data_IF_833705394657
#
_entry.id   IF_833705394657
#
_cell.length_a   1.000
_cell.length_b   1.000
_cell.length_c   1.000
_cell.angle_alpha   90.00
_cell.angle_beta   90.00
_cell.angle_gamma   90.00
#
_symmetry.space_group_name_H-M   'P 1'
#
loop_
_entity.id
_entity.type
_entity.pdbx_description
1 polymer ?
#
# COMPACT_ATOMS: atom_id res chain seq x y z
N UNK A 1 -20.73 -16.21 -4.97
CA UNK A 1 -21.43 -15.83 -3.30
C UNK A 1 -19.74 -15.83 -2.21
N UNK A 2 -19.35 -15.06 -2.16
CA UNK A 2 -17.71 -15.12 -0.91
C UNK A 2 -17.86 -15.22 0.16
N UNK A 3 -17.73 -16.61 0.83
CA UNK A 3 -18.32 -17.16 2.07
C UNK A 3 -17.12 -17.57 2.69
N UNK A 4 -16.76 -18.24 3.87
CA UNK A 4 -15.46 -19.36 4.68
C UNK A 4 -15.46 -20.07 3.85
N UNK A 5 -16.34 -21.08 3.52
CA UNK A 5 -16.26 -22.36 2.90
C UNK A 5 -15.73 -22.26 1.29
N UNK A 6 -15.52 -21.10 1.20
CA UNK A 6 -15.33 -20.52 -0.51
C UNK A 6 -13.59 -21.50 -0.47
N UNK A 7 -13.32 -22.23 -1.54
CA UNK A 7 -12.08 -23.11 -2.03
C UNK A 7 -11.39 -22.35 -3.73
N UNK A 8 -10.42 -21.70 -3.57
CA UNK A 8 -9.72 -21.47 -4.42
C UNK A 8 -8.55 -22.59 -5.15
N UNK A 9 -8.87 -22.94 -6.39
CA UNK A 9 -7.92 -23.85 -6.88
C UNK A 9 -6.96 -23.72 -7.64
N UNK A 10 -5.82 -24.03 -7.52
CA UNK A 10 -4.72 -23.38 -7.87
C UNK A 10 -4.75 -24.68 -9.49
N UNK A 11 -3.61 -23.96 -10.38
CA UNK A 11 -3.49 -25.07 -11.80
C UNK A 11 -3.04 -26.44 -11.54
N UNK A 12 -2.53 -26.70 -10.12
CA UNK A 12 -2.14 -28.41 -10.05
C UNK A 12 -3.50 -28.81 -9.13
N UNK A 13 -4.49 -28.28 -9.60
CA UNK A 13 -5.74 -29.11 -8.92
C UNK A 13 -5.88 -29.17 -7.10
N UNK A 14 -4.73 -28.52 -6.61
CA UNK A 14 -5.06 -28.52 -5.37
C UNK A 14 -6.02 -27.53 -4.64
N UNK A 15 -6.86 -27.00 -3.73
CA UNK A 15 -7.79 -26.69 -3.25
C UNK A 15 -7.49 -26.24 -2.00
N UNK A 16 -7.35 -24.89 -1.68
CA UNK A 16 -7.04 -24.17 -0.07
C UNK A 16 -8.20 -23.23 0.00
N UNK A 17 -8.61 -22.83 1.24
CA UNK A 17 -10.00 -22.12 1.61
C UNK A 17 -9.66 -20.42 1.29
N UNK A 18 -10.54 -20.22 0.18
CA UNK A 18 -10.37 -18.05 0.11
C UNK A 18 -9.67 -17.86 1.22
N UNK A 19 -10.36 -17.92 2.58
CA UNK A 19 -10.00 -17.40 3.75
C UNK A 19 -8.58 -17.11 3.81
N UNK A 20 -7.86 -18.20 3.42
CA UNK A 20 -6.47 -18.60 3.89
C UNK A 20 -5.22 -17.64 2.97
N UNK A 21 -5.86 -17.76 1.43
CA UNK A 21 -5.24 -17.25 0.54
C UNK A 21 -5.55 -15.44 0.68
N UNK A 22 -6.42 -14.89 0.93
CA UNK A 22 -6.36 -13.66 0.93
C UNK A 22 -6.31 -13.24 2.82
N UNK A 23 -5.71 -13.90 3.63
CA UNK A 23 -5.03 -13.68 5.13
C UNK A 23 -3.55 -13.56 4.38
N UNK A 24 -3.05 -14.86 3.73
CA UNK A 24 -1.76 -14.89 3.27
C UNK A 24 -1.67 -13.16 2.40
N UNK A 25 -2.17 -12.82 1.61
CA UNK A 25 -1.79 -11.87 0.95
C UNK A 25 -1.98 -10.93 1.69
N UNK A 26 -2.49 -10.40 2.67
CA UNK A 26 -2.68 -9.11 3.58
C UNK A 26 -1.67 -9.35 4.68
N UNK A 27 -0.86 -10.68 4.97
CA UNK A 27 -0.29 -10.74 5.63
C UNK A 27 1.51 -10.57 4.85
N UNK A 28 1.21 -10.22 3.58
CA UNK A 28 2.43 -9.76 3.78
C UNK A 28 2.61 -8.49 3.11
N UNK A 29 1.24 -7.94 2.27
CA UNK A 29 1.12 -6.45 2.79
C UNK A 29 1.74 -5.79 3.96
N UNK A 30 1.38 -6.34 4.94
CA UNK A 30 1.28 -5.90 6.12
C UNK A 30 3.04 -5.99 6.68
N UNK A 31 3.68 -6.96 6.52
CA UNK A 31 4.91 -7.25 6.74
C UNK A 31 5.42 -6.19 5.68
N UNK A 32 5.70 -6.02 4.49
CA UNK A 32 6.27 -5.19 3.67
C UNK A 32 5.88 -3.54 4.17
N UNK A 33 4.64 -3.06 4.56
CA UNK A 33 4.11 -1.97 4.94
C UNK A 33 5.23 -1.70 5.67
N UNK A 34 4.98 -2.94 6.69
CA UNK A 34 5.79 -2.26 8.65
C UNK A 34 7.36 -1.94 8.20
N UNK A 35 7.42 -2.92 7.31
CA UNK A 35 9.45 -3.08 7.26
C UNK A 35 9.82 -1.67 6.09
N UNK A 36 9.04 -1.60 5.67
CA UNK A 36 9.21 -0.39 4.41
C UNK A 36 9.18 0.94 5.44
N UNK A 37 8.14 0.96 6.13
CA UNK A 37 7.58 2.10 6.89
C UNK A 37 8.62 2.46 8.39
N UNK A 38 9.16 1.30 9.09
CA UNK A 38 10.38 0.96 10.13
C UNK A 38 11.70 1.41 8.96
N UNK A 39 12.02 1.33 8.05
CA UNK A 39 13.12 1.40 7.52
C UNK A 39 13.33 3.20 6.47
N UNK A 40 12.39 3.56 6.35
CA UNK A 40 12.24 4.82 6.25
C UNK A 40 12.26 5.71 7.85
N UNK A 41 11.94 5.26 8.87
CA UNK A 41 11.83 6.40 9.74
C UNK A 41 13.05 5.97 10.86
N UNK A 42 12.83 6.41 11.76
CA UNK A 42 14.13 6.61 12.87
C UNK A 42 13.53 6.07 14.00
N UNK A 43 12.16 4.69 14.06
CA UNK A 43 12.27 3.95 14.83
C UNK A 43 11.19 2.75 14.56
N UNK A 44 11.35 1.74 15.15
CA UNK A 44 10.64 0.48 14.62
C UNK A 44 9.21 1.15 14.51
N UNK A 45 8.72 0.97 13.65
CA UNK A 45 6.85 0.96 13.30
C UNK A 45 6.19 -0.46 13.93
N UNK A 46 5.35 -0.41 14.64
CA UNK A 46 4.71 -1.67 15.46
C UNK A 46 3.26 -1.59 14.88
N UNK A 47 2.72 -2.90 14.25
CA UNK A 47 1.57 -2.73 13.48
C UNK A 47 0.34 -1.78 14.69
N UNK A 48 0.76 -1.74 15.58
CA UNK A 48 -0.60 -0.82 16.71
C UNK A 48 -0.52 0.30 16.37
N UNK A 49 0.71 0.50 15.87
CA UNK A 49 0.94 2.46 16.10
C UNK A 49 0.42 2.84 14.19
N UNK A 50 -0.37 1.38 13.89
CA UNK A 50 -0.67 1.42 12.04
C UNK A 50 -2.52 1.48 12.01
N UNK A 51 -3.21 2.10 11.75
CA UNK A 51 -4.67 2.13 11.47
C UNK A 51 -4.96 1.75 10.15
N UNK A 52 -5.16 0.24 9.64
CA UNK A 52 -5.30 -0.35 8.69
C UNK A 52 -6.68 0.42 7.52
N UNK A 53 -6.71 0.75 6.65
CA UNK A 53 -8.11 0.45 5.84
C UNK A 53 -7.43 -0.09 4.49
N UNK A 54 -8.81 -1.05 4.55
CA UNK A 54 -8.94 -1.97 3.59
C UNK A 54 -10.41 -1.87 2.80
N UNK A 55 -9.70 -1.69 1.28
CA UNK A 55 -11.04 -1.24 0.19
C UNK A 55 -11.70 -2.40 -0.44
N UNK A 56 -13.03 -2.39 -0.09
CA UNK A 56 -13.96 -3.24 -0.89
C UNK A 56 -14.61 -3.00 -2.69
N UNK A 57 -14.55 -4.02 -3.21
CA UNK A 57 -15.93 -3.62 -4.41
C UNK A 57 -16.76 -3.49 -3.59
N UNK A 58 -17.68 -2.09 -4.36
CA UNK A 58 -19.18 -1.63 -3.43
C UNK A 58 -20.03 -2.57 -3.90
N UNK A 59 -20.40 -3.09 -4.51
CA UNK A 59 -21.13 -4.22 -5.44
C UNK A 59 -21.56 -5.58 -4.31
N UNK A 60 -20.08 -5.43 -3.24
CA UNK A 60 -20.27 -6.74 -2.51
C UNK A 60 -21.39 -6.42 -1.22
N UNK A 61 -22.17 -7.60 -1.00
CA UNK A 61 -22.94 -7.78 0.25
C UNK A 61 -21.90 -7.55 1.62
N UNK A 62 -22.85 -7.46 2.76
CA UNK A 62 -22.60 -7.28 4.16
C UNK A 62 -21.76 -8.43 3.82
N UNK A 63 -22.04 -9.39 4.16
CA UNK A 63 -21.11 -11.03 4.52
C UNK A 63 -19.77 -11.04 3.86
N UNK A 64 -19.55 -10.58 2.94
CA UNK A 64 -18.33 -10.79 1.55
C UNK A 64 -17.44 -9.27 2.43
N UNK A 65 -18.21 -8.35 3.06
CA UNK A 65 -17.18 -7.32 3.63
C UNK A 65 -16.96 -7.94 5.12
N UNK A 66 -17.24 -8.96 5.94
CA UNK A 66 -17.27 -9.23 7.24
C UNK A 66 -16.11 -10.40 7.19
N UNK A 67 -16.26 -11.17 5.93
CA UNK A 67 -14.99 -12.08 5.07
C UNK A 67 -13.88 -11.43 4.92
N UNK A 68 -13.76 -10.29 3.94
CA UNK A 68 -12.07 -9.52 4.30
C UNK A 68 -12.17 -9.21 5.62
N UNK A 69 -12.80 -8.76 6.46
CA UNK A 69 -12.53 -8.21 7.94
C UNK A 69 -12.04 -9.99 8.76
N UNK A 70 -12.55 -11.44 8.49
CA UNK A 70 -12.06 -12.26 9.36
C UNK A 70 -10.63 -12.82 8.53
N UNK A 71 -10.27 -12.33 7.42
CA UNK A 71 -9.05 -12.57 6.73
C UNK A 71 -7.73 -11.38 7.41
N UNK A 72 -8.04 -10.51 7.43
CA UNK A 72 -7.25 -9.24 7.89
C UNK A 72 -7.36 -9.65 9.47
N UNK A 73 -8.13 -10.65 10.04
CA UNK A 73 -7.78 -11.06 10.98
C UNK A 73 -6.67 -12.03 11.84
N UNK A 74 -7.44 -12.62 10.56
CA UNK A 74 -5.84 -14.32 10.36
C UNK A 74 -4.88 -13.70 9.98
N UNK A 75 -4.97 -12.63 9.20
CA UNK A 75 -3.22 -11.92 8.72
C UNK A 75 -3.01 -11.36 9.74
N UNK A 76 -3.23 -11.20 11.42
CA UNK A 76 -3.00 -10.14 12.24
C UNK A 76 -2.82 -8.82 12.04
N UNK A 77 -3.75 -8.12 10.76
CA UNK A 77 -3.44 -7.02 10.25
C UNK A 77 -4.11 -5.68 11.44
N UNK A 78 -5.15 -6.78 11.76
CA UNK A 78 -6.05 -6.20 13.63
C UNK A 78 -6.74 -7.16 14.17
N UNK A 79 -6.58 -7.23 15.41
CA UNK A 79 -8.05 -8.12 16.41
C UNK A 79 -9.33 -7.60 16.71
N UNK A 80 -9.71 -8.78 17.24
CA UNK A 80 -11.57 -8.46 17.61
C UNK A 80 -11.36 -7.82 18.67
N UNK A 81 -10.29 -7.53 19.65
CA UNK A 81 -10.13 -6.81 20.61
C UNK A 81 -10.11 -5.66 20.45
N UNK A 82 -9.82 -5.32 19.22
CA UNK A 82 -9.61 -3.19 18.83
C UNK A 82 -9.95 -3.88 17.36
N UNK A 83 -11.31 -3.08 17.31
CA UNK A 83 -11.96 -3.45 15.66
C UNK A 83 -12.08 -2.71 15.44
N UNK A 84 -11.29 -1.31 15.50
CA UNK A 84 -11.41 0.54 14.72
C UNK A 84 -9.83 0.08 14.10
N UNK A 85 -9.11 -0.64 14.50
CA UNK A 85 -7.89 -0.67 13.82
C UNK A 85 -7.99 -1.11 12.74
N UNK A 86 -8.94 -1.29 11.67
CA UNK A 86 -9.29 -1.81 10.67
C UNK A 86 -10.67 -2.08 10.09
N UNK A 87 -10.40 -0.39 9.33
CA UNK A 87 -11.46 0.20 8.01
C UNK A 87 -11.77 -0.57 7.45
N UNK A 88 -13.45 -0.94 7.32
CA UNK A 88 -13.24 -1.64 5.96
C UNK A 88 -14.06 0.04 4.51
N UNK A 89 -13.77 0.11 3.89
CA UNK A 89 -13.92 1.61 2.57
C UNK A 89 -14.49 0.69 1.65
N UNK A 90 -15.77 2.17 0.72
CA UNK A 90 -15.88 1.21 -0.68
C UNK A 90 -14.84 1.63 -1.23
N UNK A 91 -14.13 1.14 -2.65
CA UNK A 91 -13.55 1.27 -3.56
C UNK A 91 -14.04 2.73 -4.26
N UNK A 92 -15.03 2.91 -4.44
CA UNK A 92 -15.65 4.46 -4.96
C UNK A 92 -15.77 5.83 -3.74
N UNK A 93 -15.86 5.00 -2.76
CA UNK A 93 -15.61 6.29 -1.49
C UNK A 93 -14.16 6.55 -1.20
N UNK A 94 -13.53 5.57 -1.40
CA UNK A 94 -11.80 5.75 -1.20
C UNK A 94 -11.14 6.77 -2.79
N UNK A 95 -11.88 6.58 -3.36
CA UNK A 95 -11.69 7.08 -5.04
C UNK A 95 -12.29 8.48 -5.11
N UNK A 96 -13.19 8.56 -4.44
CA UNK A 96 -13.84 10.35 -4.75
C UNK A 96 -13.07 10.92 -3.42
N UNK A 97 -12.93 10.43 -2.54
CA UNK A 97 -11.89 11.71 -1.38
C UNK A 97 -10.19 11.77 -2.63
N UNK A 98 -9.55 10.92 -3.16
CA UNK A 98 -8.93 10.78 -4.20
C UNK A 98 -9.13 12.07 -5.05
N UNK A 99 -10.04 11.84 -5.75
CA UNK A 99 -10.43 12.84 -6.77
C UNK A 99 -10.51 14.51 -6.05
N UNK A 100 -11.27 14.20 -5.18
CA UNK A 100 -11.61 15.96 -4.33
C UNK A 100 -10.21 16.02 -3.80
N UNK A 101 -8.98 15.29 -3.96
CA UNK A 101 -7.84 16.18 -3.14
C UNK A 101 -7.16 16.39 -4.12
N UNK A 102 -7.24 16.21 -5.32
CA UNK A 102 -6.51 16.41 -6.44
C UNK A 102 -7.01 18.07 -6.96
N UNK A 103 -5.85 18.97 -7.63
CA UNK A 103 -5.96 19.74 -8.06
C UNK A 103 -6.08 20.29 -9.32
N UNK A 104 -7.22 21.01 -9.76
CA UNK A 104 -7.93 20.71 -11.20
C UNK A 104 -6.54 20.68 -12.36
N UNK A 105 -5.25 21.17 -12.16
CA UNK A 105 -4.16 20.19 -13.24
C UNK A 105 -4.16 19.46 -12.75
N UNK A 106 -3.85 18.60 -12.26
CA UNK A 106 -3.55 17.03 -12.35
C UNK A 106 -4.69 16.41 -12.61
N UNK A 107 -5.83 16.92 -12.69
CA UNK A 107 -7.02 16.43 -13.59
C UNK A 107 -7.26 16.13 -15.36
N UNK A 108 -6.47 16.11 -15.46
CA UNK A 108 -5.62 16.57 -17.08
C UNK A 108 -5.84 15.04 -17.33
N UNK A 109 -6.08 14.61 -18.52
CA UNK A 109 -5.86 13.19 -18.75
C UNK A 109 -4.41 12.93 -19.38
N UNK A 110 -3.45 12.01 -19.06
CA UNK A 110 -2.38 11.80 -19.64
C UNK A 110 -2.48 11.36 -21.21
N UNK A 111 -3.00 12.38 -22.06
CA UNK A 111 -3.24 12.17 -23.20
C UNK A 111 -2.16 12.32 -23.96
N UNK A 112 -0.96 11.72 -24.23
CA UNK A 112 0.37 11.91 -24.28
C UNK A 112 0.25 10.42 -25.98
N UNK A 113 0.25 10.94 -27.18
CA UNK A 113 0.59 12.22 -28.65
C UNK A 113 -0.01 11.73 -29.37
N UNK A 114 0.33 12.43 -30.67
CA UNK A 114 1.25 12.21 -31.62
C UNK A 114 1.94 13.55 -31.57
N UNK A 115 3.41 13.65 -31.45
CA UNK A 115 4.46 14.92 -32.09
C UNK A 115 3.84 15.40 -33.25
N UNK A 116 3.71 16.53 -33.50
CA UNK A 116 4.54 17.30 -35.01
C UNK A 116 5.29 18.39 -34.52
N UNK A 117 6.47 17.91 -35.02
CA UNK A 117 7.44 19.23 -35.63
C UNK A 117 7.16 19.93 -36.00
N UNK A 118 7.44 21.22 -35.42
CA UNK A 118 7.93 22.19 -36.20
C UNK A 118 8.20 23.30 -35.30
N UNK A 119 9.72 23.82 -35.18
CA UNK A 119 10.76 24.77 -34.98
C UNK A 119 10.48 26.19 -35.79
N UNK A 120 11.34 26.79 -36.23
CA UNK A 120 11.22 28.17 -34.74
C UNK A 120 10.88 29.51 -35.20
N UNK A 121 10.35 30.27 -34.40
CA UNK A 121 11.00 31.88 -33.77
C UNK A 121 10.15 32.99 -33.17
N UNK A 122 10.22 33.62 -32.63
CA UNK A 122 11.80 34.32 -31.57
C UNK A 122 10.96 34.84 -30.42
N UNK A 123 11.75 34.48 -29.40
CA UNK A 123 11.71 35.62 -28.04
C UNK A 123 10.53 36.17 -27.35
N UNK A 124 11.06 36.13 -26.48
CA UNK A 124 11.01 37.05 -25.12
C UNK A 124 11.49 35.78 -24.17
N UNK A 125 12.40 36.70 -23.20
CA UNK A 125 13.16 36.58 -21.75
C UNK A 125 13.06 37.86 -21.12
N UNK A 126 13.31 37.15 -19.63
CA UNK A 126 13.42 36.06 -18.89
C UNK A 126 12.81 36.95 -17.43
N UNK A 127 12.21 36.16 -17.00
CA UNK A 127 11.72 35.93 -15.08
C UNK A 127 11.10 34.80 -14.67
N UNK A 128 11.41 34.52 -13.54
CA UNK A 128 10.86 33.37 -12.70
C UNK A 128 11.41 31.88 -12.39
N UNK A 129 12.15 31.91 -12.19
CA UNK A 129 13.05 31.00 -10.78
C UNK A 129 11.94 29.95 -10.73
N UNK A 130 12.39 28.55 -11.08
CA UNK A 130 11.53 27.62 -10.10
C UNK A 130 12.95 26.99 -9.24
N UNK A 131 12.92 27.39 -8.02
CA UNK A 131 14.14 26.30 -6.92
C UNK A 131 13.10 24.94 -6.78
N UNK A 132 14.54 24.20 -7.45
CA UNK A 132 14.11 22.84 -7.37
C UNK A 132 14.70 22.48 -5.68
N UNK A 133 13.66 21.79 -5.30
CA UNK A 133 14.58 21.78 -3.41
C UNK A 133 13.64 20.72 -2.74
N UNK A 134 14.26 19.08 -2.38
CA UNK A 134 15.41 18.82 -2.56
C UNK A 134 15.02 16.95 -1.99
N UNK A 135 15.43 16.44 -2.86
CA UNK A 135 15.95 15.00 -2.57
C UNK A 135 17.27 14.82 -1.55
N UNK A 136 17.15 14.31 -0.20
CA UNK A 136 18.18 14.41 0.70
C UNK A 136 18.35 12.58 1.14
N UNK A 137 19.37 12.35 0.25
CA UNK A 137 19.33 11.08 0.85
C UNK A 137 20.83 11.13 2.28
N UNK A 138 20.13 10.24 3.61
CA UNK A 138 20.62 10.39 4.89
C UNK A 138 21.15 8.65 4.77
N UNK A 139 22.50 8.63 4.30
CA UNK A 139 23.28 7.78 4.52
C UNK A 139 23.98 7.76 5.80
N UNK A 140 23.77 6.70 6.63
CA UNK A 140 24.37 6.07 8.14
C UNK A 140 25.07 4.86 7.69
N UNK A 141 26.77 5.55 7.92
CA UNK A 141 27.66 4.46 7.67
C UNK A 141 27.61 4.10 9.05
N UNK A 142 27.81 2.72 8.88
CA UNK A 142 28.10 1.37 9.96
C UNK A 142 29.25 1.40 11.17
N UNK A 143 28.93 1.44 12.16
CA UNK A 143 29.82 1.46 13.59
C UNK A 143 30.01 -0.28 13.72
N UNK A 144 31.48 -0.70 13.56
CA UNK A 144 31.93 -1.90 13.22
C UNK A 144 32.69 -2.25 15.01
N UNK A 145 32.37 -3.11 15.98
CA UNK A 145 32.97 -3.65 17.27
C UNK A 145 31.48 -4.37 17.61
N UNK A 146 32.12 -5.84 18.10
CA UNK A 146 33.23 -6.52 18.23
C UNK A 146 33.05 -7.55 18.97
N UNK A 147 33.07 -8.93 18.32
CA UNK A 147 33.04 -10.73 19.24
C UNK A 147 32.23 -11.16 19.24
N UNK A 148 32.60 -12.33 18.52
CA UNK A 148 32.28 -13.82 19.12
C UNK A 148 31.08 -14.48 18.97
N UNK A 149 30.57 -14.82 17.84
CA UNK A 149 30.10 -16.57 17.84
C UNK A 149 30.68 -17.89 17.96
N UNK A 150 31.33 -18.66 18.90
CA UNK A 150 32.18 -19.80 18.70
C UNK A 150 30.96 -21.20 17.99
N UNK A 151 31.09 -22.31 17.51
CA UNK A 151 30.17 -23.27 17.34
C UNK A 151 29.96 -24.67 18.21
N UNK A 152 29.30 -25.27 18.02
CA UNK A 152 29.02 -26.44 19.22
C UNK A 152 28.59 -26.52 20.54
N UNK A 153 27.15 -26.68 20.79
CA UNK A 153 26.57 -28.36 21.24
C UNK A 153 25.26 -28.51 20.72
#
# INVERSE_FOLDING_TARGET
HLSRDTIIYAANGKGVSALTVFAHALRYFRKHALQELSDQSATCILNDDVRWVVTVPAIWRQPAKQFMRNAAYEAGIASKENPEQLLIALEPEAASIFCRRLRQHQLVPLMSGPQRLSLPNIKENPDSSLPAVIENAGKCVADKSDKRFSPNA
#
